data_IF_005108662402
#
_entry.id   IF_005108662402
#
_cell.length_a   1.000
_cell.length_b   1.000
_cell.length_c   1.000
_cell.angle_alpha   90.00
_cell.angle_beta   90.00
_cell.angle_gamma   90.00
#
_symmetry.space_group_name_H-M   'P 1'
#
loop_
_entity.id
_entity.type
_entity.pdbx_description
1 polymer ?
#
# COMPACT_ATOMS: atom_id res chain seq x y z
N UNK A 1 25.91 -12.16 0.81
CA UNK A 1 25.34 -12.23 -0.67
C UNK A 1 24.15 -12.90 -0.12
N UNK A 2 22.88 -12.71 -1.03
CA UNK A 2 21.58 -13.11 -1.09
C UNK A 2 21.48 -13.86 -2.28
N UNK A 3 21.68 -14.97 -1.75
CA UNK A 3 21.40 -16.00 -3.09
C UNK A 3 20.16 -16.01 -3.50
N UNK A 4 20.31 -15.85 -4.79
CA UNK A 4 19.40 -15.05 -5.63
C UNK A 4 17.94 -16.09 -5.72
N UNK A 5 16.60 -15.06 -5.25
CA UNK A 5 15.31 -15.79 -5.63
C UNK A 5 15.23 -16.00 -6.67
N UNK A 6 13.72 -17.21 -6.92
CA UNK A 6 13.06 -17.27 -7.89
C UNK A 6 13.52 -16.04 -8.49
N UNK A 7 13.31 -15.89 -10.33
CA UNK A 7 12.61 -14.36 -10.65
C UNK A 7 11.47 -14.33 -10.86
N UNK A 8 10.97 -12.93 -10.44
CA UNK A 8 9.74 -12.34 -10.45
C UNK A 8 9.20 -12.32 -12.13
N UNK A 9 9.21 -13.02 -12.94
CA UNK A 9 8.72 -13.02 -14.14
C UNK A 9 7.12 -11.97 -13.84
N UNK A 10 7.56 -10.44 -14.65
CA UNK A 10 6.41 -9.51 -14.74
C UNK A 10 5.46 -9.66 -15.75
N UNK A 11 5.84 -10.89 -17.04
CA UNK A 11 5.05 -10.55 -18.50
C UNK A 11 6.13 -11.73 -18.87
N UNK A 12 5.39 -12.50 -19.49
CA UNK A 12 6.13 -14.06 -20.05
C UNK A 12 5.47 -13.94 -21.67
N UNK A 13 4.79 -13.16 -21.98
CA UNK A 13 4.06 -13.46 -23.55
C UNK A 13 5.62 -13.29 -24.94
N UNK A 14 5.09 -14.55 -25.29
CA UNK A 14 6.37 -14.58 -26.38
C UNK A 14 6.36 -13.81 -27.42
N UNK A 15 5.46 -13.14 -27.85
CA UNK A 15 5.61 -12.23 -28.93
C UNK A 15 6.12 -10.70 -28.46
N UNK A 16 6.92 -10.12 -29.60
CA UNK A 16 7.69 -9.29 -28.87
C UNK A 16 6.49 -7.86 -29.08
N UNK A 17 5.96 -7.84 -27.24
CA UNK A 17 5.72 -6.54 -27.20
C UNK A 17 6.05 -5.67 -26.99
N UNK A 18 5.78 -3.90 -27.92
CA UNK A 18 6.39 -3.14 -26.96
C UNK A 18 6.36 -2.56 -26.11
N UNK A 19 6.70 -3.24 -25.46
CA UNK A 19 6.45 -2.53 -23.75
C UNK A 19 7.39 -1.95 -22.98
N UNK A 20 7.62 -0.80 -21.73
CA UNK A 20 8.27 0.12 -21.56
C UNK A 20 7.44 -0.27 -20.14
N UNK A 21 8.95 -0.32 -19.15
CA UNK A 21 8.94 -0.45 -17.54
C UNK A 21 8.77 0.85 -17.16
N UNK A 22 8.10 1.28 -16.04
CA UNK A 22 8.67 3.29 -15.91
C UNK A 22 7.87 3.52 -14.32
N UNK A 23 9.19 3.93 -13.40
CA UNK A 23 9.13 4.42 -12.33
C UNK A 23 8.36 5.86 -12.40
N UNK A 24 7.10 5.67 -11.84
CA UNK A 24 6.66 7.12 -11.28
C UNK A 24 7.22 7.63 -10.05
N UNK A 25 6.51 9.22 -10.67
CA UNK A 25 7.35 9.55 -9.13
C UNK A 25 6.47 9.64 -7.95
N UNK A 26 5.22 8.64 -7.89
CA UNK A 26 4.35 7.76 -6.95
C UNK A 26 5.14 6.99 -6.10
N UNK A 27 5.94 6.69 -6.72
CA UNK A 27 6.93 5.39 -6.27
C UNK A 27 5.76 4.16 -7.12
N UNK A 28 5.30 4.22 -7.69
CA UNK A 28 4.20 2.94 -8.59
C UNK A 28 5.58 2.62 -9.94
N UNK A 29 6.19 1.07 -9.72
CA UNK A 29 6.05 0.63 -11.13
C UNK A 29 5.29 0.01 -11.82
N UNK A 30 5.39 0.69 -13.26
CA UNK A 30 4.33 0.22 -14.10
C UNK A 30 5.11 -0.66 -15.51
N UNK A 31 4.48 -1.57 -15.75
CA UNK A 31 4.83 -2.23 -17.17
C UNK A 31 3.42 -1.54 -18.24
N UNK A 32 3.84 -1.40 -19.01
CA UNK A 32 2.76 -0.92 -20.12
C UNK A 32 3.07 -1.66 -21.56
N UNK A 33 2.16 -1.91 -22.08
CA UNK A 33 2.60 -2.40 -23.88
C UNK A 33 1.81 -0.58 -24.28
N UNK A 34 2.92 -0.50 -25.17
CA UNK A 34 2.49 0.53 -26.58
C UNK A 34 2.21 0.08 -27.65
N UNK A 35 0.85 0.93 -28.45
CA UNK A 35 0.57 0.70 -29.85
C UNK A 35 2.03 1.20 -30.69
N UNK A 36 2.33 1.00 -32.36
CA UNK A 36 2.64 1.77 -32.91
C UNK A 36 3.05 3.28 -32.77
N UNK A 37 1.93 3.87 -32.28
CA UNK A 37 2.08 5.48 -32.26
C UNK A 37 2.22 5.81 -31.17
N UNK A 38 2.67 5.19 -30.20
CA UNK A 38 3.13 5.17 -28.73
C UNK A 38 2.32 5.36 -27.98
N UNK A 39 1.44 5.57 -28.67
CA UNK A 39 -0.06 5.46 -27.21
C UNK A 39 0.31 4.05 -26.18
N UNK A 40 -0.03 4.29 -24.99
CA UNK A 40 -0.65 2.81 -24.09
C UNK A 40 -1.67 2.36 -24.65
N UNK A 41 -1.56 0.84 -24.61
CA UNK A 41 -2.35 -0.07 -25.52
C UNK A 41 -2.90 -1.30 -24.29
N UNK A 42 -2.46 -1.12 -23.43
CA UNK A 42 -2.15 -1.84 -22.12
C UNK A 42 -1.19 -1.40 -20.68
N UNK A 43 -1.99 -1.58 -20.00
CA UNK A 43 -1.30 -1.81 -18.51
C UNK A 43 -1.15 -3.26 -18.07
N UNK A 44 0.31 -3.60 -18.36
CA UNK A 44 -0.05 -4.90 -18.16
C UNK A 44 0.46 -5.57 -16.63
N UNK A 45 0.49 -4.57 -15.93
CA UNK A 45 1.06 -4.85 -14.28
C UNK A 45 1.61 -3.73 -13.97
N UNK A 46 1.31 -3.16 -12.30
CA UNK A 46 2.12 -2.33 -11.42
C UNK A 46 2.30 -2.94 -9.93
N UNK A 47 3.35 -2.06 -9.61
CA UNK A 47 3.67 -2.74 -8.30
C UNK A 47 2.65 -2.15 -6.87
N UNK A 48 2.01 -1.37 -7.52
CA UNK A 48 0.86 -0.70 -6.18
C UNK A 48 -0.14 -1.78 -6.15
N UNK A 49 -0.08 -2.98 -7.21
CA UNK A 49 -1.14 -3.88 -6.49
C UNK A 49 -0.80 -4.89 -6.16
N UNK A 50 0.65 -5.05 -5.73
CA UNK A 50 1.59 -6.04 -5.26
C UNK A 50 1.96 -5.37 -3.98
N UNK A 51 1.11 -4.87 -2.93
CA UNK A 51 2.42 -4.51 -1.69
C UNK A 51 2.55 -5.03 -1.12
N UNK A 52 3.61 -4.60 -0.29
CA UNK A 52 5.00 -5.37 0.94
C UNK A 52 4.61 -5.02 2.10
N UNK A 53 5.69 -4.42 3.16
CA UNK A 53 4.90 -3.75 4.60
C UNK A 53 4.54 -2.52 4.36
N UNK A 54 4.85 -1.36 3.31
CA UNK A 54 4.83 -0.12 3.05
C UNK A 54 3.41 0.11 2.11
N UNK A 55 2.90 1.34 2.76
CA UNK A 55 1.55 1.93 1.98
C UNK A 55 2.03 3.45 1.51
N UNK A 56 2.47 3.59 0.55
CA UNK A 56 2.67 4.99 -0.48
C UNK A 56 1.10 5.67 -0.34
N UNK A 57 1.30 6.87 -0.62
CA UNK A 57 0.45 8.01 -1.18
C UNK A 57 0.01 7.24 -2.52
N UNK A 58 -1.84 7.39 -2.91
CA UNK A 58 -2.32 6.95 -3.48
C UNK A 58 -2.45 5.20 -3.52
N UNK A 59 -1.65 4.36 -2.79
CA UNK A 59 -1.75 3.28 -2.97
C UNK A 59 -3.12 2.33 -2.58
N UNK A 60 -3.99 1.36 -2.57
CA UNK A 60 -5.00 1.40 -2.11
C UNK A 60 -4.67 -0.31 -0.80
N UNK A 61 -5.50 -0.58 -0.17
CA UNK A 61 -5.47 -0.96 0.89
C UNK A 61 -7.10 -1.76 1.26
N UNK A 62 -7.74 -3.12 0.75
CA UNK A 62 -8.97 -3.49 0.48
C UNK A 62 -9.26 -4.39 -0.46
N UNK A 63 -10.08 -4.08 -1.54
CA UNK A 63 -10.44 -5.72 -2.11
C UNK A 63 -10.89 -5.01 -3.78
N UNK A 64 -10.64 -5.84 -4.94
CA UNK A 64 -10.84 -5.66 -6.22
C UNK A 64 -11.96 -6.43 -6.64
N UNK A 65 -13.22 -6.51 -6.41
CA UNK A 65 -14.40 -7.52 -6.29
C UNK A 65 -14.23 -7.81 -7.78
N UNK A 66 -14.54 -7.66 -8.96
CA UNK A 66 -13.89 -7.98 -9.94
C UNK A 66 -12.63 -9.11 -10.33
N UNK A 67 -11.76 -9.02 -9.69
CA UNK A 67 -10.61 -9.95 -9.85
C UNK A 67 -10.66 -10.63 -8.69
N UNK A 68 -10.90 -10.35 -7.69
CA UNK A 68 -11.05 -11.07 -5.95
C UNK A 68 -9.75 -10.91 -5.63
N UNK A 69 -8.80 -9.75 -5.94
CA UNK A 69 -7.34 -9.47 -5.49
C UNK A 69 -7.51 -8.37 -4.03
N UNK A 70 -6.61 -8.90 -3.45
CA UNK A 70 -6.57 -8.19 -1.99
C UNK A 70 -5.50 -7.49 -1.66
N UNK A 71 -5.73 -5.88 -1.43
CA UNK A 71 -4.89 -5.13 -1.00
C UNK A 71 -4.75 -5.23 0.18
N UNK A 72 -3.39 -5.53 0.61
CA UNK A 72 -2.61 -5.67 2.36
C UNK A 72 -1.60 -5.66 2.62
N UNK A 73 -1.33 -4.97 3.58
CA UNK A 73 0.39 -5.16 4.16
C UNK A 73 0.72 -6.39 4.91
N UNK A 74 1.80 -6.98 4.61
CA UNK A 74 2.11 -7.67 5.43
C UNK A 74 3.81 -7.31 5.87
N UNK A 75 3.57 -7.29 7.34
CA UNK A 75 4.98 -6.81 7.84
C UNK A 75 6.44 -7.82 7.36
N UNK A 76 7.43 -7.06 7.47
CA UNK A 76 8.44 -8.20 6.96
C UNK A 76 8.79 -9.06 8.41
N UNK A 77 9.83 -10.33 8.36
CA UNK A 77 10.05 -11.07 9.33
C UNK A 77 10.67 -10.64 10.51
N UNK A 78 11.81 -9.47 10.11
CA UNK A 78 12.44 -8.77 10.74
C UNK A 78 12.65 -7.60 9.64
N UNK A 79 14.12 -6.91 10.18
CA UNK A 79 15.00 -5.74 9.24
C UNK A 79 15.62 -6.10 8.04
N UNK A 80 15.91 -7.40 9.11
CA UNK A 80 17.19 -8.10 7.54
C UNK A 80 16.41 -9.26 6.79
N UNK A 81 15.15 -9.59 7.10
CA UNK A 81 14.59 -10.60 6.27
C UNK A 81 13.08 -10.29 5.55
N UNK A 82 12.86 -9.95 4.31
CA UNK A 82 11.75 -8.93 3.96
C UNK A 82 10.92 -10.56 3.69
N UNK A 83 10.83 -11.27 3.82
CA UNK A 83 9.97 -12.23 3.28
C UNK A 83 8.04 -11.77 4.38
N UNK A 84 7.22 -11.89 4.20
CA UNK A 84 6.25 -11.90 4.70
C UNK A 84 6.52 -12.49 6.20
N UNK A 85 5.96 -11.40 7.11
CA UNK A 85 6.00 -11.89 8.39
C UNK A 85 4.89 -12.34 9.11
N UNK A 86 4.50 -11.86 10.40
CA UNK A 86 3.09 -12.45 11.12
C UNK A 86 2.12 -11.43 11.14
N UNK A 87 2.24 -9.91 11.05
CA UNK A 87 1.32 -8.80 11.25
C UNK A 87 1.30 -8.82 9.85
N UNK A 88 -0.24 -8.54 9.60
CA UNK A 88 -0.93 -7.83 8.04
C UNK A 88 -1.66 -6.54 8.67
N UNK A 89 -1.64 -5.72 7.88
CA UNK A 89 -2.93 -4.57 8.18
C UNK A 89 -3.42 -4.53 6.90
N UNK A 90 -5.15 -4.41 6.90
CA UNK A 90 -6.02 -4.74 5.93
C UNK A 90 -7.12 -3.75 6.30
N UNK A 91 -8.19 -3.35 5.49
CA UNK A 91 -8.92 -2.29 5.41
C UNK A 91 -10.19 -3.12 5.21
N UNK A 92 -11.17 -3.01 6.49
CA UNK A 92 -12.41 -3.99 6.48
C UNK A 92 -13.79 -3.93 5.81
N UNK A 93 -13.17 -1.75 5.01
CA UNK A 93 -14.93 -1.42 4.92
C UNK A 93 -14.67 0.01 5.80
N UNK A 94 -14.16 -0.04 7.12
CA UNK A 94 -14.40 0.87 7.67
C UNK A 94 -13.45 1.34 9.02
N UNK A 95 -12.53 0.47 8.85
CA UNK A 95 -11.50 0.58 9.76
C UNK A 95 -10.25 0.05 9.26
N UNK A 96 -9.02 0.43 9.73
CA UNK A 96 -7.67 -0.24 9.14
C UNK A 96 -7.48 -1.47 10.04
N UNK A 97 -7.69 -2.73 10.09
CA UNK A 97 -7.26 -4.07 10.90
C UNK A 97 -5.91 -4.20 10.93
N UNK A 98 -5.32 -4.45 12.02
CA UNK A 98 -3.95 -4.95 11.76
C UNK A 98 -4.27 -6.26 12.27
N UNK A 99 -3.74 -7.56 12.09
CA UNK A 99 -3.30 -8.84 12.63
C UNK A 99 -2.76 -9.22 13.10
N UNK A 100 -2.04 -10.00 13.62
CA UNK A 100 -1.23 -11.07 14.30
C UNK A 100 -1.60 -12.51 13.45
N UNK A 101 -1.00 -13.03 12.93
CA UNK A 101 -0.97 -14.39 12.49
C UNK A 101 -2.59 -14.75 12.28
N UNK A 102 -3.08 -14.00 11.31
CA UNK A 102 -4.80 -13.99 11.02
C UNK A 102 -5.58 -13.85 12.52
N UNK A 103 -5.44 -13.49 13.55
CA UNK A 103 -5.96 -12.67 14.67
C UNK A 103 -5.87 -11.37 14.58
N UNK A 104 -7.16 -11.01 15.41
CA UNK A 104 -7.29 -8.95 15.01
C UNK A 104 -6.22 -8.91 16.08
N UNK A 105 -5.26 -8.05 16.41
CA UNK A 105 -3.96 -7.53 17.10
C UNK A 105 -4.64 -6.07 17.37
N UNK A 106 -4.88 -5.38 16.67
CA UNK A 106 -5.23 -3.59 16.77
C UNK A 106 -6.31 -3.51 15.51
N UNK A 107 -7.12 -2.20 15.79
CA UNK A 107 -8.09 -1.75 14.94
C UNK A 107 -7.69 0.05 15.13
N UNK A 108 -7.94 0.51 13.95
CA UNK A 108 -7.65 1.99 14.00
C UNK A 108 -8.97 2.54 14.59
N UNK A 109 -9.95 1.84 14.65
CA UNK A 109 -11.61 2.37 15.12
C UNK A 109 -12.06 2.99 13.51
N UNK A 110 -13.07 3.53 13.37
CA UNK A 110 -13.78 3.34 12.44
C UNK A 110 -13.36 5.39 11.67
N UNK A 111 -13.05 5.25 10.40
CA UNK A 111 -12.70 6.56 9.62
C UNK A 111 -14.29 6.87 9.80
N UNK A 112 -13.96 8.28 10.38
CA UNK A 112 -15.30 9.40 10.56
C UNK A 112 -14.55 10.46 10.42
N UNK A 113 -15.12 11.91 9.58
CA UNK A 113 -14.80 13.02 9.76
C UNK A 113 -13.14 13.08 9.48
N UNK A 114 -12.84 12.19 8.23
CA UNK A 114 -11.45 12.29 8.24
C UNK A 114 -10.47 11.51 8.96
N UNK A 115 -10.54 11.38 10.14
CA UNK A 115 -9.75 10.32 11.31
C UNK A 115 -10.52 9.72 11.69
N UNK A 116 -9.50 8.59 12.51
CA UNK A 116 -9.34 7.57 13.28
C UNK A 116 -9.71 7.78 14.56
N UNK A 117 -10.46 6.52 14.84
CA UNK A 117 -10.25 6.70 16.58
C UNK A 117 -9.63 6.41 17.42
N UNK A 118 -8.58 5.77 16.76
CA UNK A 118 -7.76 5.21 17.88
C UNK A 118 -6.04 5.53 16.93
N UNK A 119 -6.21 6.29 15.86
CA UNK A 119 -5.01 6.76 15.38
C UNK A 119 -4.90 8.59 15.58
N UNK A 120 -4.88 8.79 17.22
CA UNK A 120 -4.97 10.42 17.16
C UNK A 120 -3.92 11.42 16.33
N UNK A 121 -2.75 10.88 16.15
CA UNK A 121 -1.32 11.47 15.59
C UNK A 121 -1.90 11.62 14.03
N UNK A 122 -2.34 10.81 13.39
CA UNK A 122 -2.77 11.09 12.18
C UNK A 122 -4.17 12.15 11.89
N UNK A 123 -4.57 12.29 12.88
CA UNK A 123 -6.31 13.39 12.98
C UNK A 123 -5.93 14.72 12.30
N UNK A 124 -6.93 15.37 11.62
CA UNK A 124 -7.03 16.68 11.41
C UNK A 124 -6.13 17.22 12.14
N UNK A 125 -6.45 17.42 13.62
CA UNK A 125 -6.10 18.41 14.69
C UNK A 125 -4.90 18.36 14.69
N UNK A 126 -3.87 17.28 14.70
CA UNK A 126 -2.71 17.32 14.95
C UNK A 126 -1.73 17.37 13.91
N UNK A 127 -1.80 16.94 12.41
CA UNK A 127 -0.98 17.16 11.05
C UNK A 127 -1.13 18.18 10.08
N UNK A 128 -1.23 19.21 10.94
CA UNK A 128 -1.78 20.52 9.79
C UNK A 128 -2.06 20.07 8.81
N UNK A 129 -3.74 19.27 8.48
CA UNK A 129 -4.32 18.75 7.55
C UNK A 129 -3.33 18.26 6.12
N UNK A 130 -2.55 17.50 6.31
CA UNK A 130 -1.15 16.97 5.04
C UNK A 130 -2.05 15.90 4.66
N UNK A 131 -2.93 14.81 5.46
CA UNK A 131 -3.60 13.82 4.82
C UNK A 131 -4.80 14.04 4.55
N UNK A 132 -5.00 13.39 3.49
CA UNK A 132 -6.02 12.95 2.62
C UNK A 132 -6.25 11.86 2.30
N UNK A 133 -7.66 11.37 3.32
CA UNK A 133 -8.07 10.04 3.52
C UNK A 133 -9.29 9.49 2.84
N UNK A 134 -9.64 9.03 1.76
CA UNK A 134 -10.30 8.68 0.65
C UNK A 134 -11.03 6.85 0.92
N UNK A 135 -11.99 6.86 1.13
CA UNK A 135 -12.69 5.28 1.07
C UNK A 135 -13.65 5.46 0.58
N UNK A 136 -13.38 4.41 -0.69
CA UNK A 136 -14.70 3.94 -1.77
C UNK A 136 -14.89 2.39 -1.37
N UNK A 137 -16.61 2.91 -1.38
CA UNK A 137 -17.05 1.43 -1.25
C UNK A 137 -18.30 1.43 -2.82
N UNK A 138 -18.02 0.63 -3.85
CA UNK A 138 -18.87 0.40 -4.92
C UNK A 138 -18.87 -0.63 -5.58
N UNK A 139 -19.49 -1.06 -6.96
CA UNK A 139 -19.56 -2.43 -7.61
C UNK A 139 -18.38 -3.23 -8.11
N UNK A 140 -17.48 -2.61 -7.74
CA UNK A 140 -16.50 -2.33 -8.35
C UNK A 140 -14.89 -3.23 -7.27
N UNK A 141 -14.94 -1.92 -6.55
CA UNK A 141 -13.93 -1.96 -5.13
C UNK A 141 -13.85 -1.38 -4.03
N UNK A 142 -14.13 -2.36 -3.19
CA UNK A 142 -13.73 -1.57 -1.55
C UNK A 142 -12.42 -1.43 -1.04
N UNK A 143 -12.21 0.03 -0.53
CA UNK A 143 -10.73 -0.07 -0.15
C UNK A 143 -10.67 1.74 0.53
N UNK A 144 -9.44 1.26 0.93
CA UNK A 144 -8.81 2.84 1.71
C UNK A 144 -7.85 3.37 0.82
N UNK A 145 -7.19 4.52 1.01
CA UNK A 145 -6.35 4.96 -0.02
C UNK A 145 -5.80 6.37 1.02
N UNK A 146 -5.14 7.18 0.60
CA UNK A 146 -4.69 8.31 1.18
C UNK A 146 -3.86 9.33 0.31
N UNK A 147 -3.52 10.46 0.21
CA UNK A 147 -2.98 11.37 -0.25
C UNK A 147 -2.24 12.25 1.12
N UNK A 148 -1.15 12.98 0.32
CA UNK A 148 -0.57 14.35 0.87
C UNK A 148 -0.37 15.08 -0.75
N UNK A 149 -0.12 16.34 0.42
CA UNK A 149 -0.03 17.91 -1.05
C UNK A 149 1.47 17.44 -1.74
N UNK A 150 1.91 17.54 -2.53
CA UNK A 150 3.23 17.91 -3.78
C UNK A 150 3.98 18.25 -3.46
N UNK A 151 5.44 17.45 -2.85
CA UNK A 151 6.88 17.75 -2.38
C UNK A 151 6.81 17.37 -0.91
N UNK A 152 5.56 16.34 -0.55
CA UNK A 152 5.17 15.77 1.04
C UNK A 152 5.86 14.08 0.53
N UNK A 153 6.34 14.04 1.20
CA UNK A 153 7.31 12.38 1.50
C UNK A 153 6.53 12.20 2.19
N UNK A 154 5.79 10.98 2.13
CA UNK A 154 4.77 10.00 3.18
C UNK A 154 5.11 8.85 2.67
N UNK A 155 5.52 7.75 4.02
CA UNK A 155 5.70 6.41 3.60
C UNK A 155 4.61 5.76 5.16
N UNK A 156 3.75 4.62 4.98
CA UNK A 156 2.93 3.67 6.41
C UNK A 156 3.53 2.51 6.26
N UNK A 157 4.86 2.80 7.02
CA UNK A 157 5.16 0.90 7.01
C UNK A 157 4.80 0.35 8.25
N UNK A 158 4.45 -0.81 8.15
CA UNK A 158 4.11 -1.93 9.05
C UNK A 158 5.19 -2.94 9.33
N UNK A 159 6.01 -2.65 10.84
CA UNK A 159 7.25 -3.30 10.83
C UNK A 159 6.82 -4.71 11.58
N UNK A 160 8.09 -5.38 12.02
CA UNK A 160 7.79 -6.95 12.29
C UNK A 160 7.38 -6.83 13.78
N UNK A 161 7.02 -6.02 14.58
CA UNK A 161 6.72 -5.56 15.77
C UNK A 161 5.03 -5.58 16.01
N UNK A 162 4.24 -5.04 15.05
CA UNK A 162 2.87 -5.02 15.08
C UNK A 162 2.79 -3.08 15.17
N UNK A 163 4.07 -2.65 14.95
CA UNK A 163 3.53 -0.54 14.57
C UNK A 163 3.71 -0.31 13.00
N UNK A 164 2.92 0.65 13.27
CA UNK A 164 2.49 1.11 12.06
C UNK A 164 3.34 2.79 12.03
N UNK A 165 3.96 3.14 11.51
CA UNK A 165 4.88 4.21 11.58
C UNK A 165 4.87 5.44 10.07
N UNK A 166 4.91 6.42 10.24
CA UNK A 166 4.72 7.39 8.78
C UNK A 166 6.24 8.15 8.76
N UNK A 167 7.05 8.40 7.64
CA UNK A 167 8.60 8.34 7.80
C UNK A 167 8.55 9.88 7.98
N UNK A 168 7.19 11.06 7.84
CA UNK A 168 7.59 11.81 9.13
C UNK A 168 7.51 11.74 10.18
N UNK A 169 7.39 10.57 11.01
CA UNK A 169 6.92 10.45 12.60
C UNK A 169 8.64 9.62 12.89
N UNK A 170 10.03 10.18 11.97
CA UNK A 170 11.39 10.14 12.70
C UNK A 170 11.56 11.26 13.60
N UNK A 171 10.84 11.74 14.28
CA UNK A 171 10.98 12.74 15.63
C UNK A 171 9.74 12.04 16.45
N UNK A 172 9.39 10.86 16.22
CA UNK A 172 8.64 9.99 17.66
C UNK A 172 8.42 8.91 17.21
N UNK A 173 8.97 8.08 17.37
CA UNK A 173 8.89 6.57 17.69
C UNK A 173 7.85 6.56 18.84
N UNK A 174 6.23 6.63 18.88
CA UNK A 174 5.45 6.20 19.82
C UNK A 174 4.92 4.59 19.49
N UNK A 175 5.43 3.94 20.34
CA UNK A 175 4.30 2.36 20.24
C UNK A 175 2.90 2.37 21.07
N UNK A 176 2.03 1.87 19.92
CA UNK A 176 0.81 1.77 20.51
C UNK A 176 0.72 0.28 21.19
#
# INVERSE_FOLDING_TARGET
>A
MHSGGDPIVLNSNQAARNSTATLLDSGNFVLEEFNSDRSVKEKLWESFDNPTDTLLPGMKLGINLKTGQNWSLASWINEQVPAPGTFTLEWNGTQLVMKRRGGTYWSSGTLKNRSFEFIPWLSFDTCNNIYSFNSVANENEIYFSYSVPDGVVSEWALNSRGGLSDTKAMFGSQKI
#
